data_IF_038601986379
#
_entry.id   IF_038601986379
#
_cell.length_a   1.000
_cell.length_b   1.000
_cell.length_c   1.000
_cell.angle_alpha   90.00
_cell.angle_beta   90.00
_cell.angle_gamma   90.00
#
_symmetry.space_group_name_H-M   'P 1'
#
loop_
_entity.id
_entity.type
_entity.pdbx_description
1 polymer ?
#
# COMPACT_ATOMS: atom_id res chain seq x y z
N UNK A 1 14.19 -11.86 17.95
CA UNK A 1 13.46 -11.83 16.28
C UNK A 1 14.01 -13.45 16.04
N UNK A 2 13.41 -14.37 15.62
CA UNK A 2 13.75 -15.79 15.53
C UNK A 2 14.24 -15.54 14.13
N UNK A 3 15.48 -16.63 13.33
CA UNK A 3 15.65 -16.78 12.18
C UNK A 3 14.66 -17.09 11.39
N UNK A 4 13.31 -18.01 11.63
CA UNK A 4 12.51 -18.55 11.08
C UNK A 4 11.67 -17.20 10.69
N UNK A 5 11.66 -16.00 11.72
CA UNK A 5 10.93 -15.13 11.22
C UNK A 5 11.28 -14.55 10.15
N UNK A 6 12.71 -14.23 10.11
CA UNK A 6 12.98 -13.31 9.01
C UNK A 6 13.25 -14.31 7.93
N UNK A 7 13.33 -15.40 7.73
CA UNK A 7 13.19 -16.19 6.64
C UNK A 7 11.74 -16.18 6.07
N UNK A 8 10.54 -16.12 6.91
CA UNK A 8 9.20 -15.98 6.38
C UNK A 8 9.35 -14.81 5.61
N UNK A 9 9.38 -13.51 6.21
CA UNK A 9 8.95 -12.00 5.62
C UNK A 9 10.44 -12.36 4.26
N UNK A 10 11.02 -12.90 4.11
CA UNK A 10 12.16 -12.53 2.98
C UNK A 10 11.17 -13.92 1.64
N UNK A 11 11.15 -14.63 2.38
CA UNK A 11 10.21 -15.50 1.56
C UNK A 11 9.01 -15.17 1.10
N UNK A 12 8.39 -14.50 1.92
CA UNK A 12 6.91 -14.21 1.63
C UNK A 12 7.04 -12.45 0.33
N UNK A 13 8.62 -11.57 0.18
CA UNK A 13 8.28 -10.67 -0.66
C UNK A 13 9.01 -11.44 -1.61
N UNK A 14 9.86 -11.27 -1.32
CA UNK A 14 11.37 -11.68 -2.77
C UNK A 14 10.62 -12.95 -3.28
N UNK A 15 10.21 -14.25 -2.93
CA UNK A 15 9.83 -15.46 -4.25
C UNK A 15 8.71 -14.71 -4.87
N UNK A 16 7.19 -14.20 -4.42
CA UNK A 16 6.53 -13.65 -5.27
C UNK A 16 6.96 -12.70 -6.37
N UNK A 17 7.94 -11.36 -6.12
CA UNK A 17 8.92 -10.68 -6.34
C UNK A 17 9.31 -11.02 -7.83
N UNK A 18 10.40 -12.55 -7.82
CA UNK A 18 10.79 -13.51 -8.62
C UNK A 18 10.16 -14.25 -9.54
N UNK A 19 8.78 -14.45 -8.90
CA UNK A 19 7.94 -15.34 -9.79
C UNK A 19 7.05 -14.46 -10.78
N UNK A 20 6.31 -13.28 -10.27
CA UNK A 20 6.17 -12.50 -10.97
C UNK A 20 6.82 -12.01 -11.87
N UNK A 21 8.62 -11.78 -12.00
CA UNK A 21 9.43 -11.11 -13.03
C UNK A 21 9.58 -12.18 -14.03
N UNK A 22 9.21 -13.58 -13.48
CA UNK A 22 9.71 -14.94 -14.27
C UNK A 22 8.50 -15.01 -15.44
N UNK A 23 7.48 -14.96 -14.26
CA UNK A 23 6.13 -15.23 -15.47
C UNK A 23 5.64 -14.14 -16.41
N UNK A 24 6.33 -12.72 -16.24
CA UNK A 24 6.67 -11.67 -17.32
C UNK A 24 7.15 -12.35 -18.77
N UNK A 25 8.88 -12.58 -18.17
CA UNK A 25 9.59 -13.24 -19.01
C UNK A 25 9.54 -14.52 -20.09
N UNK A 26 8.39 -15.33 -19.39
CA UNK A 26 7.79 -16.37 -20.00
C UNK A 26 6.20 -16.20 -21.02
N UNK A 27 6.01 -14.72 -20.56
CA UNK A 27 4.91 -14.70 -21.03
C UNK A 27 3.45 -15.40 -20.36
N UNK A 28 3.53 -16.09 -19.45
CA UNK A 28 2.37 -16.68 -18.69
C UNK A 28 1.37 -15.95 -18.10
N UNK A 29 1.61 -14.79 -17.83
CA UNK A 29 0.70 -13.72 -17.24
C UNK A 29 0.82 -12.78 -18.32
N UNK A 30 -0.89 -12.18 -18.41
CA UNK A 30 -0.74 -10.80 -19.11
C UNK A 30 -0.94 -9.79 -17.93
N UNK A 31 -1.03 -8.22 -18.28
CA UNK A 31 -1.11 -7.48 -17.69
C UNK A 31 -2.38 -7.18 -17.28
N UNK A 32 -3.19 -7.46 -18.02
CA UNK A 32 -5.38 -7.90 -17.28
C UNK A 32 -5.03 -8.31 -16.33
N UNK A 33 -4.49 -9.89 -16.12
CA UNK A 33 -4.07 -10.71 -15.05
C UNK A 33 -3.78 -9.77 -13.73
N UNK A 34 -2.36 -9.36 -13.88
CA UNK A 34 -1.74 -8.77 -13.29
C UNK A 34 -2.88 -7.34 -12.04
N UNK A 35 -3.27 -6.69 -13.05
CA UNK A 35 -4.45 -5.92 -12.61
C UNK A 35 -5.71 -6.62 -11.67
N UNK A 36 -6.18 -7.74 -12.47
CA UNK A 36 -6.98 -8.30 -11.87
C UNK A 36 -6.63 -8.84 -10.10
N UNK A 37 -5.41 -9.18 -10.33
CA UNK A 37 -4.88 -9.74 -8.96
C UNK A 37 -4.45 -8.68 -7.88
N UNK A 38 -4.30 -7.13 -8.75
CA UNK A 38 -4.47 -5.97 -7.60
C UNK A 38 -5.56 -5.43 -7.46
N UNK A 39 -6.41 -5.67 -8.00
CA UNK A 39 -7.90 -5.48 -7.77
C UNK A 39 -8.30 -6.43 -6.37
N UNK A 40 -8.34 -7.96 -6.56
CA UNK A 40 -9.01 -8.46 -5.89
C UNK A 40 -8.07 -8.38 -4.50
N UNK A 41 -6.96 -8.39 -4.64
CA UNK A 41 -6.02 -8.03 -3.18
C UNK A 41 -6.66 -7.03 -2.39
N UNK A 42 -6.87 -5.66 -3.44
CA UNK A 42 -7.47 -4.35 -2.62
C UNK A 42 -8.63 -4.47 -1.90
N UNK A 43 -9.79 -5.35 -3.13
CA UNK A 43 -11.00 -5.06 -2.59
C UNK A 43 -11.17 -6.19 -1.46
N UNK A 44 -11.00 -7.13 -2.05
CA UNK A 44 -10.84 -8.39 -0.89
C UNK A 44 -10.24 -8.84 0.18
N UNK A 45 -8.77 -9.31 -0.11
CA UNK A 45 -7.86 -9.85 0.55
C UNK A 45 -7.74 -8.32 1.97
N UNK A 46 -7.32 -7.43 1.64
CA UNK A 46 -6.82 -6.41 2.39
C UNK A 46 -8.72 -6.07 3.29
N UNK A 47 -9.51 -5.84 2.45
CA UNK A 47 -10.84 -5.78 3.44
C UNK A 47 -10.97 -7.27 4.64
N UNK A 48 -11.46 -7.60 3.91
CA UNK A 48 -11.41 -8.70 5.39
C UNK A 48 -9.73 -9.08 6.45
N UNK A 49 -8.85 -9.31 5.81
CA UNK A 49 -7.87 -9.29 6.93
C UNK A 49 -8.17 -7.87 7.67
N UNK A 50 -8.52 -6.22 7.18
CA UNK A 50 -8.71 -5.53 8.01
C UNK A 50 -10.01 -5.73 8.92
N UNK A 51 -10.79 -6.02 8.67
CA UNK A 51 -12.02 -6.73 9.72
C UNK A 51 -11.66 -7.64 10.66
N UNK A 52 -10.69 -8.84 10.22
CA UNK A 52 -10.40 -9.67 11.19
C UNK A 52 -9.76 -9.09 12.11
N UNK A 53 -8.15 -7.99 11.90
CA UNK A 53 -7.54 -7.53 12.82
C UNK A 53 -8.05 -6.86 13.69
N UNK A 54 -8.72 -5.59 12.95
CA UNK A 54 -9.74 -4.85 13.97
C UNK A 54 -10.29 -5.65 14.90
N UNK A 55 -11.44 -6.43 14.31
CA UNK A 55 -12.02 -7.05 15.71
C UNK A 55 -11.32 -7.46 17.48
N UNK A 56 -9.92 -7.55 16.81
CA UNK A 56 -8.86 -7.84 18.08
C UNK A 56 -8.65 -6.49 18.58
N UNK A 57 -8.41 -5.30 18.02
CA UNK A 57 -7.79 -3.75 18.12
C UNK A 57 -8.25 -3.40 19.87
N UNK A 58 -7.18 -3.52 20.09
CA UNK A 58 -7.50 -2.74 21.97
C UNK A 58 -7.80 -0.82 21.77
N UNK A 59 -9.15 -0.64 21.86
CA UNK A 59 -9.38 0.73 21.89
C UNK A 59 -8.65 1.39 23.05
N UNK A 60 -7.61 2.01 22.79
CA UNK A 60 -6.93 2.60 23.65
C UNK A 60 -7.03 4.26 22.97
N UNK A 61 -6.49 5.44 23.55
CA UNK A 61 -6.53 6.84 23.13
C UNK A 61 -5.65 7.04 22.21
N UNK A 62 -4.33 6.44 22.48
CA UNK A 62 -3.07 6.64 21.74
C UNK A 62 -3.18 6.19 20.73
N UNK A 63 -4.30 5.12 20.46
CA UNK A 63 -4.46 4.69 18.60
C UNK A 63 -4.28 5.64 17.41
N UNK A 64 -5.33 7.03 17.70
CA UNK A 64 -4.90 8.49 16.88
C UNK A 64 -3.88 9.00 16.66
N UNK A 65 -2.90 8.57 17.54
CA UNK A 65 -1.90 9.04 17.28
C UNK A 65 -1.14 8.40 15.89
N UNK A 66 -1.20 6.92 15.51
CA UNK A 66 -0.90 6.74 14.23
C UNK A 66 -1.17 7.16 13.14
N UNK A 67 -2.72 7.45 12.64
CA UNK A 67 -2.88 8.55 11.91
C UNK A 67 -2.35 9.72 11.79
N UNK A 68 -2.31 10.13 12.26
CA UNK A 68 -1.09 11.76 13.05
C UNK A 68 0.24 11.33 12.38
N UNK A 69 0.93 10.59 13.16
CA UNK A 69 2.28 10.19 12.70
C UNK A 69 2.48 10.05 11.23
N UNK A 70 1.24 9.06 10.81
CA UNK A 70 1.20 9.04 9.36
C UNK A 70 1.41 10.24 8.11
N UNK A 71 0.11 10.85 8.85
CA UNK A 71 0.28 12.34 7.76
C UNK A 71 1.46 13.35 8.28
N UNK A 72 2.24 13.22 9.25
CA UNK A 72 3.81 13.99 9.26
C UNK A 72 4.87 13.09 8.78
N UNK A 73 4.67 11.94 8.44
CA UNK A 73 6.10 11.51 7.93
C UNK A 73 5.35 11.44 6.52
N UNK A 74 4.26 11.34 5.99
CA UNK A 74 3.90 12.16 4.85
C UNK A 74 4.69 12.95 4.48
N UNK A 75 4.54 14.14 4.46
CA UNK A 75 4.78 15.63 4.47
C UNK A 75 6.01 15.97 4.88
N UNK A 76 6.98 15.27 5.66
CA UNK A 76 8.11 15.37 5.60
C UNK A 76 9.05 14.27 4.72
N UNK A 77 8.18 13.35 4.16
CA UNK A 77 9.06 12.73 3.17
C UNK A 77 9.10 13.46 1.78
N UNK A 78 7.99 14.17 1.40
CA UNK A 78 7.51 15.00 0.45
C UNK A 78 8.31 16.19 0.39
N UNK A 79 8.57 17.09 1.70
CA UNK A 79 8.96 18.32 2.39
C UNK A 79 10.78 18.33 2.09
N UNK A 80 11.43 17.17 2.32
CA UNK A 80 12.71 16.66 2.13
C UNK A 80 13.19 16.04 0.71
N UNK A 81 12.23 15.38 0.02
CA UNK A 81 12.60 14.91 -1.69
C UNK A 81 12.24 15.86 -2.47
N UNK A 82 11.33 17.41 -2.13
CA UNK A 82 11.22 18.15 -3.01
C UNK A 82 12.58 19.48 -3.35
N UNK A 83 13.49 19.15 -2.43
CA UNK A 83 14.48 20.25 -2.31
C UNK A 83 15.76 19.54 -3.23
N UNK A 84 15.67 18.12 -3.00
CA UNK A 84 16.94 16.63 -3.47
C UNK A 84 16.45 16.42 -4.55
N UNK A 85 15.16 16.65 -5.35
CA UNK A 85 14.88 16.40 -6.90
C UNK A 85 14.89 17.66 -8.00
N UNK A 86 15.24 19.04 -6.93
CA UNK A 86 14.90 20.68 -7.88
C UNK A 86 15.89 20.67 -8.78
N UNK A 87 16.62 19.49 -9.05
CA UNK A 87 17.68 19.85 -10.51
C UNK A 87 17.01 18.87 -11.62
N UNK A 88 16.11 17.53 -11.07
CA UNK A 88 15.40 17.19 -12.03
C UNK A 88 14.65 17.66 -12.73
N UNK A 89 14.00 16.67 -14.26
CA UNK A 89 12.84 17.89 -14.93
C UNK A 89 11.53 17.27 -14.18
N UNK A 90 11.03 18.27 -14.50
CA UNK A 90 9.72 18.48 -13.02
C UNK A 90 9.19 17.08 -13.34
N UNK A 91 9.10 16.66 -14.37
CA UNK A 91 7.75 14.98 -14.35
C UNK A 91 8.53 14.27 -13.59
N UNK A 92 10.15 14.51 -13.58
CA UNK A 92 10.73 13.14 -12.32
C UNK A 92 10.92 13.70 -10.98
N UNK A 93 10.52 15.02 -11.16
CA UNK A 93 10.91 15.71 -9.73
C UNK A 93 9.44 15.21 -8.74
N UNK A 94 8.42 15.34 -9.92
CA UNK A 94 7.26 15.14 -9.12
C UNK A 94 6.41 13.64 -8.84
N UNK A 95 7.22 12.65 -9.48
CA UNK A 95 7.39 11.01 -9.75
C UNK A 95 8.40 11.29 -8.19
N UNK A 96 9.36 11.23 -8.34
CA UNK A 96 9.96 10.95 -6.51
C UNK A 96 9.15 11.92 -5.41
N UNK A 97 9.03 13.12 -5.97
CA UNK A 97 7.82 13.83 -4.37
C UNK A 97 6.92 12.64 -4.05
N UNK A 98 5.97 12.70 -5.00
CA UNK A 98 4.57 11.52 -5.17
C UNK A 98 4.92 10.24 -4.38
N UNK A 99 6.09 9.58 -4.88
CA UNK A 99 6.60 8.47 -4.29
C UNK A 99 7.10 7.97 -2.91
N UNK A 100 8.03 9.57 -2.73
CA UNK A 100 8.35 9.49 -1.22
C UNK A 100 7.16 9.88 -0.55
N UNK A 101 6.12 10.64 -0.46
CA UNK A 101 5.02 10.71 0.33
C UNK A 101 4.07 9.63 0.77
N UNK A 102 4.47 8.67 -0.74
CA UNK A 102 3.72 7.30 -0.60
C UNK A 102 4.17 6.31 -0.57
N UNK A 103 4.59 5.84 0.64
CA UNK A 103 5.21 4.17 1.00
C UNK A 103 4.15 3.16 0.78
N UNK A 104 4.42 2.30 0.03
CA UNK A 104 3.49 0.58 0.44
C UNK A 104 3.92 0.69 1.92
N UNK A 105 3.11 1.04 2.45
CA UNK A 105 2.70 0.88 4.13
C UNK A 105 2.03 -0.48 4.58
N UNK A 106 0.60 0.12 3.72
CA UNK A 106 -0.52 -1.24 4.26
C UNK A 106 0.04 -2.44 3.73
N UNK A 107 0.61 -3.00 2.71
CA UNK A 107 0.39 -4.51 2.42
C UNK A 107 2.12 -4.72 2.52
N UNK A 108 3.16 -4.07 2.78
CA UNK A 108 4.39 -4.50 2.82
C UNK A 108 4.75 -4.20 4.58
N UNK A 109 4.30 -3.43 4.73
CA UNK A 109 4.74 -3.38 6.30
C UNK A 109 3.44 -3.72 7.54
N UNK A 110 2.36 -4.35 6.51
CA UNK A 110 1.31 -4.68 7.22
C UNK A 110 1.74 -6.55 7.24
N UNK A 111 2.33 -6.64 6.08
CA UNK A 111 2.56 -8.13 6.25
C UNK A 111 4.02 -8.78 7.03
N UNK A 112 5.12 -7.79 6.83
CA UNK A 112 5.97 -7.81 7.53
C UNK A 112 5.76 -7.46 9.60
N UNK A 113 5.22 -6.57 9.77
CA UNK A 113 4.36 -6.57 11.39
C UNK A 113 3.75 -7.84 11.28
N UNK A 114 3.04 -8.33 10.63
CA UNK A 114 2.30 -9.33 11.34
C UNK A 114 3.12 -10.91 11.46
N UNK A 115 4.18 -10.87 10.70
CA UNK A 115 5.23 -12.42 10.68
C UNK A 115 6.24 -11.76 12.17
N UNK A 116 6.32 -10.28 11.86
CA UNK A 116 7.45 -10.40 13.56
C UNK A 116 6.94 -10.00 14.84
N UNK A 117 5.56 -9.49 14.83
CA UNK A 117 4.73 -9.12 16.07
C UNK A 117 3.27 -9.25 16.25
N UNK A 118 2.95 -10.43 14.76
CA UNK A 118 1.34 -10.93 14.93
C UNK A 118 0.65 -10.34 14.61
N UNK A 119 -0.60 -10.58 14.74
CA UNK A 119 -1.95 -9.63 14.04
C UNK A 119 -2.39 -8.63 14.66
N UNK A 120 -1.74 -8.10 15.81
CA UNK A 120 -2.06 -6.66 16.70
C UNK A 120 -1.29 -5.97 15.56
N UNK A 121 0.05 -5.95 15.41
CA UNK A 121 0.96 -4.85 14.26
C UNK A 121 0.29 -4.92 13.58
N UNK A 122 -0.27 -5.55 12.38
CA UNK A 122 -1.29 -6.00 11.10
C UNK A 122 -1.99 -4.77 11.09
N UNK A 123 -3.24 -4.33 12.34
CA UNK A 123 -4.11 -3.69 12.97
C UNK A 123 -3.77 -2.40 12.79
N UNK A 124 -2.20 -2.17 13.68
CA UNK A 124 -1.92 -1.06 13.86
C UNK A 124 -0.95 -0.01 12.98
N UNK A 125 -0.34 -1.20 11.48
CA UNK A 125 0.16 -0.61 10.52
C UNK A 125 -1.26 -0.05 9.60
N UNK A 126 -1.73 -0.81 9.64
CA UNK A 126 -3.79 -0.52 8.66
C UNK A 126 -4.00 0.59 8.90
N UNK A 127 -3.95 0.79 10.83
CA UNK A 127 -4.15 2.20 10.85
C UNK A 127 -3.31 3.32 10.74
N UNK A 128 -2.28 3.04 10.72
CA UNK A 128 -1.23 3.85 10.37
C UNK A 128 -1.40 4.22 9.10
N UNK A 129 -2.02 3.47 8.03
CA UNK A 129 -2.09 3.78 6.29
C UNK A 129 -3.32 4.50 6.12
N UNK A 130 -4.44 4.54 6.96
CA UNK A 130 -5.50 5.09 6.33
C UNK A 130 -5.37 6.22 6.01
N UNK A 131 -4.25 7.42 6.68
CA UNK A 131 -4.86 8.98 6.01
C UNK A 131 -3.62 9.03 4.39
N UNK A 132 -3.00 7.70 4.14
CA UNK A 132 -2.56 7.59 3.10
C UNK A 132 -3.30 7.27 1.50
N UNK A 133 -4.15 7.07 1.58
CA UNK A 133 -5.45 6.47 1.17
C UNK A 133 -6.17 7.63 0.47
N UNK A 134 -6.24 9.01 1.32
CA UNK A 134 -7.16 10.14 1.44
C UNK A 134 -5.89 10.82 0.91
N UNK A 135 -4.71 10.73 1.33
CA UNK A 135 -3.68 11.88 0.91
C UNK A 135 -3.25 11.91 -0.36
N UNK A 136 -3.06 10.36 -1.28
CA UNK A 136 -3.36 9.97 -2.15
C UNK A 136 -4.01 10.56 -3.62
N UNK A 137 -5.57 10.67 -3.09
CA UNK A 137 -6.34 11.34 -3.93
C UNK A 137 -6.75 13.00 -3.76
N UNK A 138 -6.52 13.20 -2.31
CA UNK A 138 -6.33 14.46 -2.25
C UNK A 138 -5.70 15.68 -2.43
N UNK A 139 -3.99 14.87 -2.29
CA UNK A 139 -2.63 15.77 -2.34
C UNK A 139 -2.05 14.78 -3.78
N UNK A 140 -1.39 13.75 -3.41
CA UNK A 140 -0.34 13.00 -4.64
C UNK A 140 -1.03 13.33 -5.63
N UNK A 141 -2.49 12.85 -6.36
CA UNK A 141 -2.74 13.03 -8.11
C UNK A 141 -2.72 14.37 -8.40
N UNK A 142 -2.87 15.49 -7.67
CA UNK A 142 -3.34 16.37 -8.35
C UNK A 142 -1.56 17.14 -8.29
N UNK A 143 -0.94 17.04 -7.09
CA UNK A 143 1.00 17.33 -7.32
C UNK A 143 1.17 17.07 -8.42
N UNK A 144 1.30 15.56 -8.56
CA UNK A 144 0.90 14.40 -10.00
C UNK A 144 1.30 15.06 -11.16
N UNK A 145 -0.12 15.61 -11.60
CA UNK A 145 -0.84 16.59 -12.64
C UNK A 145 -0.16 17.79 -12.54
N UNK A 146 0.43 18.36 -11.58
CA UNK A 146 0.74 19.71 -11.39
C UNK A 146 2.21 19.90 -11.90
N UNK A 147 2.87 18.79 -11.64
CA UNK A 147 4.04 18.43 -12.13
C UNK A 147 4.56 18.25 -13.72
N UNK A 148 3.65 17.54 -14.08
CA UNK A 148 3.68 17.02 -15.17
C UNK A 148 2.90 17.87 -16.19
N UNK A 149 2.03 18.56 -16.03
CA UNK A 149 1.85 20.32 -16.85
C UNK A 149 2.83 21.17 -16.61
N UNK A 150 3.57 21.50 -16.04
CA UNK A 150 4.91 22.04 -15.97
C UNK A 150 5.90 20.95 -16.71
N UNK A 151 6.39 20.37 -16.71
CA UNK A 151 6.78 19.26 -17.68
C UNK A 151 6.85 19.65 -19.20
N UNK A 152 5.58 20.03 -19.50
CA UNK A 152 5.16 20.09 -21.34
C UNK A 152 4.57 18.44 -22.04
N UNK A 153 4.13 17.63 -20.83
CA UNK A 153 3.78 16.41 -21.05
C UNK A 153 2.42 16.53 -21.07
N UNK A 154 2.12 17.34 -20.92
CA UNK A 154 0.17 17.18 -21.01
C UNK A 154 0.21 18.49 -22.17
N UNK A 155 -0.29 18.61 -22.88
CA UNK A 155 -0.94 19.37 -24.17
C UNK A 155 -2.24 20.11 -23.91
N UNK A 156 -2.38 20.43 -22.87
CA UNK A 156 -3.65 21.36 -22.37
C UNK A 156 -3.94 21.36 -20.77
N UNK A 157 -4.71 22.40 -20.52
CA UNK A 157 -5.55 22.37 -19.03
C UNK A 157 -6.25 21.49 -18.61
N UNK A 158 -5.62 20.41 -18.31
CA UNK A 158 -6.92 19.56 -17.71
C UNK A 158 -7.15 20.14 -16.48
N UNK A 159 -8.61 20.00 -16.29
CA UNK A 159 -8.98 20.68 -15.37
C UNK A 159 -8.96 19.60 -14.13
N UNK A 160 -8.37 19.88 -12.82
CA UNK A 160 -8.77 18.99 -11.47
C UNK A 160 -10.07 18.90 -11.61
N UNK A 161 -10.56 17.84 -11.85
CA UNK A 161 -12.01 17.17 -11.39
C UNK A 161 -11.71 16.82 -10.60
N UNK A 162 -12.21 17.16 -9.38
CA UNK A 162 -11.99 16.64 -7.98
C UNK A 162 -13.71 16.01 -8.16
N UNK A 163 -13.66 14.90 -8.29
CA UNK A 163 -14.61 14.40 -8.29
C UNK A 163 -14.91 13.34 -6.71
N UNK A 164 -14.93 14.10 -5.40
CA UNK A 164 -15.45 13.62 -4.38
C UNK A 164 -16.10 12.14 -4.26
N UNK A 165 -17.04 11.98 -5.04
CA UNK A 165 -18.27 11.01 -4.93
C UNK A 165 -17.50 9.78 -5.75
N UNK A 166 -16.66 9.42 -6.57
CA UNK A 166 -15.74 9.23 -7.53
C UNK A 166 -14.75 8.36 -6.38
N UNK A 167 -13.81 9.41 -5.29
CA UNK A 167 -12.72 9.59 -4.45
C UNK A 167 -13.57 8.64 -3.11
N UNK A 168 -15.11 9.14 -2.82
CA UNK A 168 -15.16 7.63 -1.72
C UNK A 168 -16.36 6.96 -1.74
N UNK A 169 -16.60 6.21 -3.12
CA UNK A 169 -17.00 5.38 -3.86
C UNK A 169 -16.82 4.39 -4.50
N UNK A 170 -15.27 4.57 -4.24
CA UNK A 170 -14.77 3.48 -4.96
C UNK A 170 -14.25 2.29 -4.32
N UNK A 171 -14.52 0.93 -5.29
CA UNK A 171 -14.49 -0.21 -4.39
C UNK A 171 -12.94 -0.44 -3.77
N UNK A 172 -12.02 0.92 -3.90
CA UNK A 172 -10.85 0.46 -3.08
C UNK A 172 -10.80 1.28 -1.83
N UNK A 173 -12.34 1.33 -1.13
CA UNK A 173 -11.87 1.62 0.01
C UNK A 173 -13.09 0.92 0.89
N UNK A 174 -13.26 -0.25 0.51
CA UNK A 174 -13.90 -1.08 1.27
C UNK A 174 -12.86 -1.91 2.36
N UNK A 175 -11.37 -1.62 2.09
CA UNK A 175 -10.70 -1.67 3.33
C UNK A 175 -11.14 -1.05 4.27
N UNK A 176 -11.29 -0.13 4.16
CA UNK A 176 -11.85 1.35 5.30
C UNK A 176 -13.33 0.53 6.23
N UNK A 177 -13.96 -0.07 4.80
CA UNK A 177 -15.37 -0.65 5.43
C UNK A 177 -14.91 -1.95 6.35
N UNK A 178 -14.34 -2.27 5.50
CA UNK A 178 -14.08 -3.58 6.86
C UNK A 178 -13.17 -3.50 8.18
N UNK A 179 -12.64 -2.29 8.31
CA UNK A 179 -11.94 -1.70 9.81
C UNK A 179 -13.09 -1.03 10.32
N UNK A 180 -14.10 -0.36 10.13
CA UNK A 180 -15.68 -0.33 10.62
C UNK A 180 -16.13 -1.04 10.83
N UNK A 181 -16.60 -2.28 10.24
CA UNK A 181 -17.36 -3.49 10.80
C UNK A 181 -16.73 -3.86 12.16
N UNK A 182 -14.62 -4.27 11.64
CA UNK A 182 -14.11 -5.01 13.07
C UNK A 182 -13.98 -4.48 14.08
N UNK A 183 -13.91 -2.92 14.05
CA UNK A 183 -14.00 -1.89 14.72
C UNK A 183 -15.15 -1.89 16.02
N UNK A 184 -16.62 -2.18 14.94
CA UNK A 184 -17.94 -2.19 15.59
C UNK A 184 -17.96 -3.63 16.43
N UNK A 185 -17.68 -4.88 15.87
CA UNK A 185 -17.30 -6.31 16.34
C UNK A 185 -16.88 -5.84 17.69
N UNK A 186 -15.56 -5.62 18.12
CA UNK A 186 -14.89 -5.17 19.30
C UNK A 186 -15.58 -4.03 19.80
N UNK A 187 -16.25 -3.24 19.54
CA UNK A 187 -17.17 -2.31 20.61
C UNK A 187 -18.24 -3.60 21.44
N UNK A 188 -19.06 -4.01 20.52
CA UNK A 188 -19.74 -4.59 20.69
C UNK A 188 -19.43 -6.25 21.95
N UNK A 189 -18.28 -6.12 22.02
CA UNK A 189 -17.26 -7.15 22.42
C UNK A 189 -17.35 -8.59 21.80
N UNK A 190 -18.09 -8.63 20.51
CA UNK A 190 -18.37 -10.71 20.15
C UNK A 190 -17.59 -11.23 20.16
N UNK A 191 -17.52 -12.28 20.90
CA UNK A 191 -16.45 -13.31 21.00
C UNK A 191 -15.90 -13.77 19.70
N UNK A 192 -14.51 -13.84 19.13
CA UNK A 192 -13.79 -14.10 18.07
C UNK A 192 -13.47 -15.55 18.29
N UNK A 193 -14.13 -16.30 17.25
CA UNK A 193 -13.76 -17.47 16.89
C UNK A 193 -12.49 -18.04 17.03
N UNK A 194 -12.26 -19.18 17.44
CA UNK A 194 -10.50 -19.64 17.50
C UNK A 194 -10.34 -20.02 16.64
N UNK A 195 -10.74 -20.48 14.97
CA UNK A 195 -10.35 -21.11 13.94
C UNK A 195 -9.99 -19.24 13.24
N UNK A 196 -10.21 -18.17 13.48
CA UNK A 196 -10.02 -17.08 12.86
C UNK A 196 -8.56 -16.80 13.14
N UNK A 197 -7.94 -17.14 14.04
CA UNK A 197 -6.40 -16.97 14.26
C UNK A 197 -5.70 -17.74 12.69
N UNK A 198 -5.76 -19.12 13.03
CA UNK A 198 -5.12 -19.49 11.54
C UNK A 198 -5.65 -19.04 10.16
N UNK A 199 -6.92 -18.74 10.46
CA UNK A 199 -7.37 -18.46 8.39
C UNK A 199 -6.72 -16.98 8.13
N UNK A 200 -6.64 -15.94 9.18
CA UNK A 200 -5.74 -15.08 9.30
C UNK A 200 -4.28 -15.27 8.96
N UNK A 201 -3.76 -15.99 9.40
CA UNK A 201 -2.21 -16.34 9.10
C UNK A 201 -2.14 -17.07 7.96
N UNK A 202 -3.13 -17.53 7.33
CA UNK A 202 -3.37 -18.22 5.91
C UNK A 202 -3.71 -17.24 5.11
N UNK A 203 -4.68 -16.39 5.62
CA UNK A 203 -4.73 -14.64 4.28
C UNK A 203 -3.71 -13.98 4.04
N UNK A 204 -2.60 -14.03 5.33
CA UNK A 204 -1.13 -12.95 5.29
C UNK A 204 -0.73 -13.96 4.36
N UNK A 205 -0.14 -14.95 4.50
CA UNK A 205 0.91 -15.35 3.40
C UNK A 205 -0.28 -15.13 1.40
N UNK A 206 -1.01 -15.89 1.71
CA UNK A 206 -1.49 -15.64 0.18
C UNK A 206 -1.71 -14.23 0.08
N UNK A 207 -1.87 -12.73 0.65
CA UNK A 207 -1.98 -11.63 0.53
C UNK A 207 -0.53 -11.18 -0.42
N UNK A 208 0.65 -11.86 0.54
CA UNK A 208 2.05 -11.57 0.20
C UNK A 208 1.93 -11.82 -1.23
N UNK A 209 1.76 -13.21 -1.62
CA UNK A 209 1.91 -13.66 -3.08
C UNK A 209 0.78 -13.25 -4.13
N UNK A 210 -0.23 -12.83 -3.67
CA UNK A 210 -1.49 -12.07 -4.79
C UNK A 210 -0.79 -10.36 -4.97
N UNK A 211 -0.18 -9.54 -4.13
CA UNK A 211 0.25 -8.50 -4.04
C UNK A 211 1.39 -8.29 -4.99
N UNK A 212 2.52 -8.83 -4.19
CA UNK A 212 3.82 -8.85 -4.85
C UNK A 212 3.90 -10.00 -6.11
N UNK A 213 3.46 -10.43 -6.37
CA UNK A 213 3.23 -11.20 -8.04
C UNK A 213 3.16 -10.27 -8.92
N UNK A 214 2.21 -9.13 -9.18
CA UNK A 214 2.19 -8.35 -9.83
C UNK A 214 3.31 -7.09 -10.31
N UNK A 215 4.03 -6.52 -8.14
CA UNK A 215 4.85 -6.07 -8.72
C UNK A 215 5.80 -6.28 -9.33
N UNK A 216 6.12 -7.47 -9.43
CA UNK A 216 7.33 -8.16 -9.93
C UNK A 216 7.46 -8.11 -11.21
N UNK A 217 5.99 -8.50 -11.77
CA UNK A 217 5.58 -8.80 -13.35
C UNK A 217 5.84 -7.60 -13.84
N UNK A 218 5.48 -6.03 -13.05
CA UNK A 218 5.55 -4.44 -13.70
C UNK A 218 7.39 -4.04 -14.00
N UNK A 219 8.03 -4.44 -12.66
CA UNK A 219 9.61 -4.31 -12.20
C UNK A 219 9.86 -4.18 -13.70
N UNK A 220 10.96 -3.39 -14.26
CA UNK A 220 11.97 -3.90 -14.96
C UNK A 220 13.07 -3.18 -14.43
N UNK A 221 14.04 -4.40 -14.12
CA UNK A 221 15.24 -4.05 -13.89
C UNK A 221 16.19 -3.76 -14.59
N UNK A 222 15.95 -3.84 -16.29
CA UNK A 222 17.05 -3.08 -17.02
C UNK A 222 17.21 -1.51 -17.05
N UNK A 223 15.43 -0.86 -16.86
CA UNK A 223 15.70 0.49 -16.95
C UNK A 223 16.20 0.63 -15.30
N UNK A 224 15.78 0.24 -14.59
CA UNK A 224 16.10 0.70 -13.24
C UNK A 224 17.69 0.62 -12.97
N UNK A 225 18.49 -0.16 -13.50
CA UNK A 225 19.99 -0.07 -13.49
C UNK A 225 20.21 0.65 -14.30
N UNK A 226 20.07 1.39 -15.47
CA UNK A 226 20.17 2.38 -16.49
C UNK A 226 20.31 3.74 -15.62
N UNK A 227 19.34 3.72 -15.26
CA UNK A 227 18.99 5.19 -13.87
C UNK A 227 19.82 5.10 -12.86
N UNK A 228 20.51 4.15 -12.18
CA UNK A 228 20.74 3.69 -11.20
C UNK A 228 22.65 4.63 -11.45
N UNK A 229 22.83 4.45 -12.71
CA UNK A 229 23.99 4.62 -13.54
C UNK A 229 24.13 5.76 -13.89
N UNK A 230 22.83 6.82 -14.04
CA UNK A 230 23.04 7.83 -14.57
C UNK A 230 23.06 9.07 -13.14
N UNK A 231 22.54 8.70 -11.99
CA UNK A 231 22.68 9.25 -10.74
C UNK A 231 23.53 9.38 -10.56
#
# INVERSE_FOLDING_TARGET
MNHAQLFTVLFDVFCPLAAGYFLRRRKWMTMAQCNGMMLFNVVVLITVMNLLSFWILPLQGDLLLLPLLSLLTAFLSAGMMAPLCRHQSFVDQGTLVVAAMLANIGTLAGICGYILYGELSFAYVQLFAVPQNILMVVLAFPLAQYYAARGGSVGGKAPLQFNLRELLFTPKQLGVVGMLIGLGLQLFQVERPGFVTDFFRMLVHIQAWIAFTPVGYTIDFHRAFHYLRQA
#
